data_IF_917002444536
#
_entry.id   IF_917002444536
#
_cell.length_a   1.000
_cell.length_b   1.000
_cell.length_c   1.000
_cell.angle_alpha   90.00
_cell.angle_beta   90.00
_cell.angle_gamma   90.00
#
_symmetry.space_group_name_H-M   'P 1'
#
loop_
_entity.id
_entity.type
_entity.pdbx_description
1 polymer ?
#
# COMPACT_ATOMS: atom_id res chain seq x y z
N UNK A 1 -23.73 -14.02 7.51
CA UNK A 1 -24.85 -13.83 7.31
C UNK A 1 -24.79 -12.12 7.73
N UNK A 2 -23.73 -11.37 8.54
CA UNK A 2 -23.68 -10.18 9.06
C UNK A 2 -22.02 -9.33 8.51
N UNK A 3 -22.17 -8.27 8.64
CA UNK A 3 -20.29 -8.05 8.13
C UNK A 3 -19.56 -8.31 9.32
N UNK A 4 -19.97 -8.27 10.61
CA UNK A 4 -19.16 -8.62 11.61
C UNK A 4 -18.87 -10.42 11.51
N UNK A 5 -19.64 -11.30 11.06
CA UNK A 5 -18.84 -12.32 10.37
C UNK A 5 -17.92 -12.20 9.10
N UNK A 6 -18.27 -11.60 8.22
CA UNK A 6 -17.04 -11.65 7.45
C UNK A 6 -16.11 -11.22 7.91
N UNK A 7 -15.71 -10.06 8.79
CA UNK A 7 -14.60 -9.84 9.49
C UNK A 7 -13.80 -10.80 10.44
N UNK A 8 -14.73 -11.52 11.29
CA UNK A 8 -14.42 -12.53 11.74
C UNK A 8 -13.50 -13.26 11.37
N UNK A 9 -14.45 -13.79 10.21
CA UNK A 9 -13.42 -14.58 8.92
C UNK A 9 -12.04 -14.03 8.54
N UNK A 10 -12.32 -13.29 7.69
CA UNK A 10 -10.89 -12.52 7.31
C UNK A 10 -9.78 -12.90 8.57
N UNK A 11 -9.88 -12.01 9.88
CA UNK A 11 -9.61 -12.12 11.12
C UNK A 11 -8.71 -13.83 11.09
N UNK A 12 -9.76 -14.56 10.99
CA UNK A 12 -8.98 -16.17 10.86
C UNK A 12 -7.83 -16.50 10.11
N UNK A 13 -8.20 -15.86 8.59
CA UNK A 13 -7.55 -15.98 7.83
C UNK A 13 -6.48 -15.34 7.86
N UNK A 14 -6.44 -13.74 7.84
CA UNK A 14 -5.02 -13.40 8.41
C UNK A 14 -4.19 -13.60 9.33
N UNK A 15 -4.76 -14.20 10.09
CA UNK A 15 -4.02 -15.35 11.41
C UNK A 15 -3.15 -16.46 10.79
N UNK A 16 -3.96 -16.98 9.85
CA UNK A 16 -3.63 -18.03 9.39
C UNK A 16 -2.36 -17.41 8.19
N UNK A 17 -2.38 -16.34 7.51
CA UNK A 17 -1.25 -16.71 6.66
C UNK A 17 -0.10 -15.44 7.41
N UNK A 18 -0.39 -14.86 8.95
CA UNK A 18 0.88 -14.75 9.72
C UNK A 18 1.38 -15.02 10.10
N UNK A 19 1.03 -15.94 10.60
CA UNK A 19 1.31 -17.75 11.32
C UNK A 19 1.90 -18.09 10.11
N UNK A 20 2.04 -18.61 8.94
CA UNK A 20 2.76 -19.18 7.62
C UNK A 20 3.96 -18.38 7.16
N UNK A 21 4.17 -16.96 7.24
CA UNK A 21 4.93 -16.42 6.95
C UNK A 21 5.59 -16.21 8.02
N UNK A 22 5.02 -16.35 9.32
CA UNK A 22 6.28 -16.17 10.34
C UNK A 22 7.45 -17.81 9.83
N UNK A 23 6.64 -18.69 10.06
CA UNK A 23 7.12 -19.94 9.46
C UNK A 23 8.28 -19.85 8.47
N UNK A 24 7.60 -19.18 7.50
CA UNK A 24 8.52 -19.34 6.58
C UNK A 24 9.97 -18.20 6.77
N UNK A 25 9.78 -17.66 7.39
CA UNK A 25 10.93 -16.65 7.68
C UNK A 25 12.04 -17.42 9.13
N UNK A 26 11.04 -18.47 9.59
CA UNK A 26 11.90 -18.65 11.06
C UNK A 26 12.69 -19.64 10.23
N UNK A 27 12.17 -20.68 8.59
CA UNK A 27 13.00 -20.99 7.68
C UNK A 27 13.85 -20.73 6.99
N UNK A 28 13.61 -19.49 6.67
CA UNK A 28 14.35 -18.80 6.01
C UNK A 28 15.65 -18.17 6.68
N UNK A 29 15.69 -18.24 7.78
CA UNK A 29 16.78 -17.61 8.50
C UNK A 29 17.74 -18.96 9.00
N UNK A 30 16.94 -20.05 9.23
CA UNK A 30 17.82 -21.38 9.35
C UNK A 30 18.95 -21.74 7.87
N UNK A 31 18.41 -21.47 6.81
CA UNK A 31 19.17 -21.16 5.47
C UNK A 31 20.32 -20.05 5.37
N UNK A 32 19.75 -19.02 6.02
CA UNK A 32 20.65 -17.92 6.25
C UNK A 32 22.00 -18.31 6.90
N UNK A 33 21.38 -18.86 8.10
CA UNK A 33 22.25 -18.83 8.96
C UNK A 33 23.83 -19.99 8.90
N UNK A 34 23.39 -21.12 7.44
CA UNK A 34 23.66 -21.97 7.28
C UNK A 34 24.49 -21.97 5.86
N UNK A 35 23.99 -21.07 5.04
CA UNK A 35 24.25 -21.37 3.80
C UNK A 35 25.04 -19.75 3.47
N UNK A 36 24.63 -18.30 4.10
CA UNK A 36 24.56 -17.42 3.98
C UNK A 36 24.95 -16.49 4.67
N UNK A 37 26.60 -16.48 5.53
CA UNK A 37 26.63 -15.48 6.15
C UNK A 37 27.45 -13.97 5.71
N UNK A 38 26.51 -13.14 6.15
CA UNK A 38 27.28 -12.22 5.91
C UNK A 38 28.43 -11.13 6.54
N UNK A 39 29.42 -11.67 6.63
CA UNK A 39 30.60 -11.06 6.89
C UNK A 39 30.58 -9.21 6.65
N UNK A 40 31.07 -9.54 6.23
CA UNK A 40 30.80 -7.62 6.07
C UNK A 40 29.83 -7.00 6.55
N UNK A 41 28.25 -6.96 6.55
CA UNK A 41 27.51 -6.74 7.35
C UNK A 41 27.48 -6.95 9.13
N UNK A 42 27.92 -7.85 9.34
CA UNK A 42 28.47 -8.25 10.43
C UNK A 42 29.64 -7.22 10.97
N UNK A 43 30.85 -7.11 10.45
CA UNK A 43 31.41 -6.06 10.93
C UNK A 43 31.11 -4.81 10.75
N UNK A 44 29.86 -4.37 10.50
CA UNK A 44 29.47 -3.05 10.94
C UNK A 44 28.06 -2.71 11.49
N UNK A 45 27.78 -4.09 12.14
CA UNK A 45 26.54 -4.31 12.83
C UNK A 45 27.48 -4.53 14.33
N UNK A 46 26.71 -3.43 15.41
CA UNK A 46 27.38 -3.51 16.84
C UNK A 46 26.49 -4.86 17.52
N UNK A 47 27.05 -5.29 18.05
CA UNK A 47 27.35 -6.52 18.67
C UNK A 47 27.22 -8.27 18.52
N UNK A 48 27.59 -8.02 16.62
CA UNK A 48 28.33 -8.72 16.26
C UNK A 48 29.70 -9.63 16.31
N UNK A 49 30.47 -8.14 16.51
CA UNK A 49 32.09 -8.87 17.10
C UNK A 49 32.06 -9.10 18.09
N UNK A 50 31.74 -7.97 19.09
CA UNK A 50 31.70 -8.74 20.68
C UNK A 50 31.27 -10.01 21.24
N UNK A 51 30.15 -10.49 20.21
CA UNK A 51 29.26 -12.17 20.45
C UNK A 51 30.07 -12.98 19.38
N UNK A 52 30.67 -12.62 18.73
CA UNK A 52 31.81 -13.52 17.36
C UNK A 52 30.44 -13.92 16.90
N UNK A 53 29.06 -13.88 16.37
CA UNK A 53 28.03 -14.31 15.96
C UNK A 53 28.04 -13.53 14.81
N UNK A 54 27.94 -14.24 13.23
CA UNK A 54 27.36 -13.48 12.15
C UNK A 54 25.38 -12.52 12.46
N UNK A 55 25.34 -11.59 11.83
CA UNK A 55 24.60 -11.03 11.70
C UNK A 55 22.82 -11.62 11.78
N UNK A 56 23.29 -13.05 10.59
CA UNK A 56 22.25 -13.73 10.22
C UNK A 56 21.94 -15.03 11.25
N UNK A 57 22.85 -14.95 12.18
CA UNK A 57 22.76 -15.82 13.24
C UNK A 57 22.47 -15.22 14.88
N UNK A 58 22.35 -14.10 14.87
CA UNK A 58 21.53 -13.12 16.06
C UNK A 58 22.72 -12.65 16.67
N UNK A 59 23.50 -12.35 15.87
CA UNK A 59 24.92 -11.55 16.54
C UNK A 59 24.99 -10.25 16.81
N UNK A 60 23.89 -9.49 16.03
CA UNK A 60 23.64 -7.66 16.25
C UNK A 60 22.91 -7.75 18.25
N UNK A 61 23.24 -6.22 18.15
CA UNK A 61 22.33 -5.81 20.08
C UNK A 61 20.98 -6.12 19.90
N UNK A 62 20.63 -5.92 18.69
CA UNK A 62 19.11 -5.76 18.48
C UNK A 62 18.91 -6.84 16.80
N UNK A 63 18.16 -8.03 17.10
CA UNK A 63 18.23 -8.68 16.08
C UNK A 63 16.01 -8.59 15.80
N UNK A 64 16.18 -8.91 14.50
CA UNK A 64 14.74 -8.58 14.11
C UNK A 64 14.74 -8.80 13.10
N UNK A 65 13.10 -9.39 12.14
CA UNK A 65 12.79 -9.65 10.97
C UNK A 65 11.77 -8.67 10.62
N UNK A 66 11.75 -8.07 9.40
CA UNK A 66 10.85 -6.64 8.95
C UNK A 66 9.87 -7.42 7.83
N UNK A 67 8.46 -7.85 7.64
CA UNK A 67 7.46 -7.75 6.86
C UNK A 67 6.79 -6.82 6.74
N UNK A 68 6.50 -6.39 5.33
CA UNK A 68 5.49 -5.56 4.79
C UNK A 68 3.98 -5.77 4.63
N UNK A 69 3.06 -4.79 4.52
CA UNK A 69 1.68 -4.93 4.24
C UNK A 69 1.74 -4.33 2.83
N UNK A 70 0.90 -4.22 1.63
CA UNK A 70 0.54 -3.86 0.97
C UNK A 70 -0.79 -3.77 0.14
N UNK A 71 -1.45 -2.61 -0.74
CA UNK A 71 -2.66 -2.99 -1.43
C UNK A 71 -3.47 -2.35 -0.17
N UNK A 72 -3.57 -1.76 0.69
CA UNK A 72 -4.07 -1.42 2.16
C UNK A 72 -5.70 -0.88 1.34
N UNK A 73 -5.15 0.02 0.83
CA UNK A 73 -6.27 0.81 -0.21
C UNK A 73 -7.53 0.07 -0.66
N UNK A 74 -7.04 -0.84 -1.32
CA UNK A 74 -7.86 -1.82 -2.56
C UNK A 74 -8.44 -2.51 -1.40
N UNK A 75 -7.85 -3.17 0.20
CA UNK A 75 -8.72 -3.76 1.04
C UNK A 75 -9.65 -3.61 1.57
N UNK A 76 -9.27 -1.98 2.12
CA UNK A 76 -10.15 -0.84 2.86
C UNK A 76 -11.64 -0.78 1.75
N UNK A 77 -10.93 -0.05 0.38
CA UNK A 77 -12.19 -0.39 -0.15
C UNK A 77 -13.22 -1.47 -0.44
N UNK A 78 -12.39 -2.46 -1.06
CA UNK A 78 -13.67 -3.64 -1.13
C UNK A 78 -14.06 -4.13 0.10
N UNK A 79 -13.77 -4.00 1.36
CA UNK A 79 -14.79 -4.36 2.36
C UNK A 79 -16.19 -3.13 2.66
N UNK A 80 -15.59 -1.73 2.29
CA UNK A 80 -16.35 -0.42 2.45
C UNK A 80 -17.71 -0.74 1.58
N UNK A 81 -17.60 -1.30 0.09
CA UNK A 81 -18.75 -1.55 -0.45
C UNK A 81 -19.21 -2.80 0.07
N UNK A 82 -18.53 -3.51 0.28
CA UNK A 82 -19.30 -4.98 0.88
C UNK A 82 -20.35 -4.45 1.92
N UNK A 83 -19.65 -4.01 2.85
CA UNK A 83 -20.25 -3.36 3.81
C UNK A 83 -21.52 -2.21 3.90
N UNK A 84 -21.27 -1.44 2.89
CA UNK A 84 -22.59 -0.17 2.92
C UNK A 84 -23.37 -0.77 2.10
N UNK A 85 -23.26 -1.36 0.17
CA UNK A 85 -23.74 -1.85 -0.34
C UNK A 85 -25.08 -3.04 -0.32
N UNK A 86 -23.75 -3.96 0.62
CA UNK A 86 -24.84 -5.75 0.79
C UNK A 86 -25.33 -5.90 1.99
N UNK A 87 -25.03 -4.78 3.24
CA UNK A 87 -25.33 -5.18 4.46
C UNK A 87 -25.89 -3.74 5.09
N UNK A 88 -25.18 -2.82 5.33
CA UNK A 88 -26.15 -1.64 5.50
C UNK A 88 -27.08 -1.03 4.92
N UNK A 89 -26.96 -0.61 3.34
CA UNK A 89 -28.28 -0.32 2.14
C UNK A 89 -28.69 -1.25 2.14
N UNK A 90 -28.04 -2.75 2.07
CA UNK A 90 -28.93 -4.01 0.97
C UNK A 90 -29.13 -4.11 -0.05
N UNK A 91 -28.30 -3.36 -1.01
CA UNK A 91 -29.13 -3.08 -2.69
C UNK A 91 -28.41 -3.61 -3.18
N UNK A 92 -26.99 -3.94 -2.61
CA UNK A 92 -26.70 -5.09 -3.76
C UNK A 92 -26.70 -6.87 -2.87
N UNK A 93 -26.82 -7.82 -3.51
CA UNK A 93 -26.72 -9.05 -2.57
C UNK A 93 -25.14 -9.63 -2.42
N UNK A 94 -25.06 -10.08 -2.05
CA UNK A 94 -23.19 -10.79 -1.60
C UNK A 94 -23.46 -11.70 -3.01
N UNK A 95 -24.38 -12.29 -3.18
CA UNK A 95 -24.48 -13.33 -3.83
C UNK A 95 -24.18 -12.78 -5.68
N UNK A 96 -24.74 -11.77 -5.49
CA UNK A 96 -24.70 -10.37 -7.28
C UNK A 96 -23.19 -10.25 -6.93
N UNK A 97 -22.71 -9.77 -6.35
CA UNK A 97 -21.39 -9.32 -6.50
C UNK A 97 -20.07 -10.36 -6.27
N UNK A 98 -20.82 -11.80 -5.78
CA UNK A 98 -19.91 -12.66 -5.77
C UNK A 98 -19.72 -13.14 -7.13
N UNK A 99 -20.83 -13.11 -8.17
CA UNK A 99 -21.18 -13.84 -9.35
C UNK A 99 -20.56 -12.43 -10.35
N UNK A 100 -20.54 -11.64 -10.16
CA UNK A 100 -20.22 -10.42 -11.00
C UNK A 100 -18.26 -10.11 -10.76
N UNK A 101 -18.05 -10.53 -9.71
CA UNK A 101 -16.37 -11.00 -9.67
C UNK A 101 -15.81 -11.82 -10.04
N UNK A 102 -16.43 -13.47 -9.67
CA UNK A 102 -15.79 -14.42 -10.81
C UNK A 102 -16.04 -14.30 -12.32
N UNK A 103 -16.95 -13.28 -13.02
CA UNK A 103 -17.12 -13.27 -14.46
C UNK A 103 -16.10 -12.14 -14.39
N UNK A 104 -15.13 -11.25 -13.84
CA UNK A 104 -14.45 -10.25 -13.99
C UNK A 104 -15.04 -8.65 -13.91
N UNK A 105 -16.34 -8.58 -13.64
CA UNK A 105 -17.28 -7.90 -14.35
C UNK A 105 -18.18 -7.75 -15.65
N UNK A 106 -17.25 -8.98 -16.48
CA UNK A 106 -18.36 -8.95 -17.72
C UNK A 106 -20.24 -9.19 -17.48
N UNK A 107 -20.96 -8.35 -17.95
CA UNK A 107 -22.16 -8.54 -18.10
C UNK A 107 -22.68 -7.38 -16.88
N UNK A 108 -21.46 -7.01 -16.07
CA UNK A 108 -22.11 -6.32 -14.89
C UNK A 108 -21.23 -4.82 -14.57
N UNK A 109 -21.27 -4.18 -15.99
CA UNK A 109 -20.68 -3.35 -16.11
C UNK A 109 -21.36 -1.90 -15.15
N UNK A 110 -22.68 -2.08 -15.46
CA UNK A 110 -24.10 -1.06 -14.49
C UNK A 110 -23.28 -1.32 -13.45
N UNK A 111 -23.58 -2.45 -12.65
CA UNK A 111 -23.07 -2.73 -11.06
C UNK A 111 -21.94 -1.88 -10.76
N UNK A 112 -20.70 -2.28 -11.55
CA UNK A 112 -19.66 -2.20 -11.65
C UNK A 112 -19.20 -0.26 -11.22
N UNK A 113 -20.12 0.76 -12.34
CA UNK A 113 -20.32 1.85 -12.50
C UNK A 113 -21.12 2.51 -11.18
N UNK A 114 -22.08 2.05 -10.48
CA UNK A 114 -22.74 2.20 -9.49
C UNK A 114 -21.74 1.77 -8.15
N UNK A 115 -21.31 0.77 -8.45
CA UNK A 115 -20.12 1.19 -6.71
C UNK A 115 -19.53 2.04 -6.93
N UNK A 116 -18.40 2.13 -8.03
CA UNK A 116 -17.71 3.58 -8.23
C UNK A 116 -18.21 4.69 -8.02
N UNK A 117 -19.53 5.11 -8.29
CA UNK A 117 -20.02 6.06 -7.68
C UNK A 117 -20.83 6.16 -6.55
N UNK A 118 -21.29 5.38 -5.84
CA UNK A 118 -21.90 5.11 -4.69
C UNK A 118 -21.67 4.52 -3.35
N UNK A 119 -20.89 3.80 -3.28
CA UNK A 119 -20.19 3.29 -2.06
C UNK A 119 -18.83 4.73 -2.05
N UNK A 120 -18.81 4.13 -0.42
CA UNK A 120 -17.30 5.30 0.14
C UNK A 120 -16.43 4.58 0.07
N UNK A 121 -15.33 5.53 -0.17
CA UNK A 121 -13.69 5.03 -0.36
C UNK A 121 -12.93 5.75 0.91
N UNK A 122 -11.93 5.06 0.89
CA UNK A 122 -10.75 5.05 1.56
C UNK A 122 -10.10 6.68 1.18
N UNK A 123 -9.68 7.44 1.95
CA UNK A 123 -8.69 8.74 0.89
C UNK A 123 -9.87 9.98 1.27
N UNK A 124 -10.85 9.77 1.32
CA UNK A 124 -12.06 10.93 1.43
C UNK A 124 -12.36 11.43 2.78
N UNK A 125 -11.41 11.40 4.00
CA UNK A 125 -12.03 11.58 5.50
C UNK A 125 -13.11 11.24 5.59
N UNK A 126 -13.26 10.12 5.53
CA UNK A 126 -14.46 9.44 5.90
C UNK A 126 -14.38 8.33 6.61
N UNK A 127 -14.95 8.24 8.11
CA UNK A 127 -14.85 7.85 9.14
C UNK A 127 -15.14 6.08 8.46
N UNK A 128 -16.23 6.07 7.68
CA UNK A 128 -16.47 4.76 7.15
C UNK A 128 -15.62 3.75 6.84
N UNK A 129 -14.69 3.66 5.58
CA UNK A 129 -13.76 3.20 5.43
C UNK A 129 -12.77 3.37 5.88
N UNK A 130 -12.46 4.87 6.31
CA UNK A 130 -10.80 4.94 6.93
C UNK A 130 -10.77 4.51 8.23
N UNK A 131 -12.02 3.54 8.95
CA UNK A 131 -12.12 3.24 10.36
C UNK A 131 -12.03 1.26 9.33
N UNK A 132 -12.39 0.89 8.73
CA UNK A 132 -11.96 -0.39 8.54
C UNK A 132 -10.66 -0.39 7.76
N UNK A 133 -9.92 -0.13 7.24
CA UNK A 133 -8.72 0.49 6.98
C UNK A 133 -7.36 0.31 8.33
N UNK A 134 -8.42 0.95 9.39
CA UNK A 134 -7.29 1.14 10.65
C UNK A 134 -7.89 -0.10 11.58
N UNK A 135 -8.82 -0.46 11.46
CA UNK A 135 -8.89 -2.03 11.98
C UNK A 135 -8.38 -3.49 11.33
N UNK A 136 -8.36 -2.99 9.79
CA UNK A 136 -7.52 -4.14 9.26
C UNK A 136 -6.36 -3.80 9.39
N UNK A 137 -5.59 -2.80 9.22
CA UNK A 137 -3.95 -2.68 9.25
C UNK A 137 -3.87 -3.10 11.05
N UNK A 138 -4.71 -2.73 12.02
CA UNK A 138 -3.96 -3.15 13.20
C UNK A 138 -4.02 -4.18 13.82
N UNK A 139 -4.93 -5.14 13.32
CA UNK A 139 -5.00 -6.20 13.55
C UNK A 139 -3.87 -7.05 12.83
N UNK A 140 -3.74 -7.19 11.68
CA UNK A 140 -2.17 -7.48 11.35
C UNK A 140 -1.01 -6.74 11.53
N UNK A 141 -0.90 -5.68 11.93
CA UNK A 141 0.11 -5.36 12.70
C UNK A 141 0.22 -5.47 14.08
N UNK A 142 -0.73 -5.76 15.06
CA UNK A 142 -0.89 -6.30 16.27
C UNK A 142 -0.23 -7.87 15.89
N UNK A 143 -0.68 -8.51 15.48
CA UNK A 143 -0.83 -9.73 15.56
C UNK A 143 0.76 -10.05 15.40
N UNK A 144 1.14 -9.61 14.05
CA UNK A 144 2.49 -9.83 13.44
C UNK A 144 3.86 -9.49 14.72
N UNK A 145 3.67 -8.24 15.45
CA UNK A 145 4.31 -7.77 16.26
C UNK A 145 4.39 -8.26 17.65
N UNK A 146 3.41 -9.23 17.64
CA UNK A 146 3.19 -9.90 19.25
C UNK A 146 3.89 -11.39 18.92
N UNK A 147 4.47 -11.61 17.65
CA UNK A 147 4.83 -13.34 17.17
C UNK A 147 6.21 -13.45 17.29
N UNK A 148 6.68 -14.18 18.19
CA UNK A 148 8.45 -14.30 18.31
C UNK A 148 8.62 -14.19 17.17
N UNK A 149 10.22 -13.34 17.08
CA UNK A 149 11.05 -13.51 15.44
C UNK A 149 11.86 -14.44 15.50
N UNK A 150 13.03 -14.12 14.57
CA UNK A 150 13.82 -15.30 14.75
C UNK A 150 14.74 -14.67 15.05
N UNK A 151 16.08 -15.66 15.75
CA UNK A 151 16.92 -15.34 16.50
C UNK A 151 16.99 -14.44 17.88
N UNK A 152 15.83 -15.06 18.58
CA UNK A 152 14.96 -14.12 19.83
C UNK A 152 14.92 -12.52 19.70
N UNK A 153 14.41 -12.57 18.35
CA UNK A 153 14.72 -10.84 18.05
C UNK A 153 12.86 -10.23 17.67
N UNK A 154 12.67 -9.57 17.46
CA UNK A 154 10.97 -9.23 17.43
C UNK A 154 10.92 -9.18 15.75
N UNK A 155 9.76 -9.68 15.57
CA UNK A 155 8.94 -9.29 14.25
C UNK A 155 8.25 -8.09 14.21
N UNK A 156 8.56 -7.22 13.06
CA UNK A 156 8.03 -5.79 12.87
C UNK A 156 7.66 -5.78 11.57
N UNK A 157 6.20 -4.96 11.70
CA UNK A 157 5.87 -4.75 10.11
C UNK A 157 5.87 -3.24 9.75
N UNK A 158 5.88 -3.17 8.42
CA UNK A 158 5.68 -1.84 7.97
C UNK A 158 4.62 -1.67 6.78
N UNK A 159 4.01 -0.57 6.38
CA UNK A 159 3.42 -0.31 5.16
C UNK A 159 4.28 0.16 3.78
N UNK A 160 4.90 -0.95 3.19
CA UNK A 160 5.39 -0.33 1.69
C UNK A 160 4.88 -2.04 0.85
N UNK A 161 4.84 -1.30 0.00
CA UNK A 161 4.55 -2.39 -1.36
C UNK A 161 5.14 -2.13 -2.83
N UNK A 162 6.01 -2.32 -3.66
CA UNK A 162 6.96 -2.36 -4.69
C UNK A 162 5.90 -3.37 -5.97
N UNK A 163 5.34 -4.15 -5.69
CA UNK A 163 4.68 -5.17 -6.03
C UNK A 163 3.37 -4.86 -6.97
N UNK A 164 2.83 -3.71 -6.48
CA UNK A 164 0.93 -3.68 -6.74
C UNK A 164 1.05 -3.62 -7.97
N UNK A 165 1.58 -3.51 -8.86
CA UNK A 165 1.68 -3.63 -10.64
C UNK A 165 1.18 -5.54 -10.86
N UNK A 166 2.61 -5.82 -10.67
CA UNK A 166 3.14 -7.25 -10.32
C UNK A 166 1.27 -7.76 -9.74
N UNK A 167 1.57 -7.65 -8.58
CA UNK A 167 0.08 -8.32 -7.48
C UNK A 167 -1.13 -8.55 -8.36
N UNK A 168 -1.76 -7.01 -9.15
CA UNK A 168 -2.61 -7.09 -9.89
C UNK A 168 -2.96 -8.03 -10.55
N UNK A 169 -1.81 -8.40 -11.74
CA UNK A 169 -1.84 -9.25 -12.43
C UNK A 169 -1.89 -10.56 -12.10
N UNK A 170 -1.66 -10.52 -10.67
CA UNK A 170 -2.15 -11.66 -10.38
C UNK A 170 -3.42 -12.06 -9.50
N UNK A 171 -3.91 -11.13 -9.05
CA UNK A 171 -5.35 -10.99 -8.34
C UNK A 171 -6.44 -10.97 -9.16
N UNK A 172 -7.12 -11.87 -8.79
CA UNK A 172 -8.74 -11.56 -9.81
C UNK A 172 -9.67 -9.86 -9.54
N UNK A 173 -10.80 -9.81 -10.00
CA UNK A 173 -11.56 -8.55 -9.79
C UNK A 173 -11.49 -8.60 -7.69
N UNK A 174 -12.15 -7.26 -7.52
CA UNK A 174 -12.07 -7.11 -6.46
C UNK A 174 -13.48 -6.22 -6.16
N UNK A 175 -14.20 -6.17 -5.00
CA UNK A 175 -15.69 -5.53 -4.77
C UNK A 175 -15.39 -4.07 -5.08
N UNK A 176 -14.39 -3.26 -5.08
CA UNK A 176 -13.97 -2.17 -5.35
C UNK A 176 -14.40 -1.53 -6.87
N UNK A 177 -14.44 -2.41 -7.59
CA UNK A 177 -14.81 -2.49 -9.01
C UNK A 177 -13.60 -2.53 -9.84
N UNK A 178 -12.19 -2.98 -8.91
CA UNK A 178 -11.14 -3.29 -10.06
C UNK A 178 -11.00 -4.77 -10.69
N UNK A 179 -11.06 -4.56 -11.80
CA UNK A 179 -10.49 -5.69 -12.67
C UNK A 179 -9.17 -6.42 -12.35
N UNK A 180 -9.79 -7.93 -12.72
CA UNK A 180 -8.54 -8.63 -12.99
C UNK A 180 -6.95 -8.12 -13.30
N UNK A 181 -6.00 -8.45 -12.92
CA UNK A 181 -5.15 -7.46 -13.66
C UNK A 181 -4.96 -6.43 -13.28
N UNK A 182 -5.59 -5.14 -13.98
CA UNK A 182 -5.37 -3.69 -12.70
C UNK A 182 -5.11 -3.77 -11.75
N UNK A 183 -4.04 -2.91 -11.41
CA UNK A 183 -2.96 -2.77 -10.47
C UNK A 183 -3.57 -2.17 -9.30
N UNK A 184 -3.02 -2.83 -8.09
CA UNK A 184 -3.15 -2.96 -6.91
C UNK A 184 -3.10 -1.48 -5.98
N UNK A 185 -3.79 -1.26 -4.93
CA UNK A 185 -3.66 0.50 -4.40
C UNK A 185 -2.15 0.24 -3.91
N UNK A 186 -0.41 1.48 -4.02
CA UNK A 186 0.72 1.00 -3.23
C UNK A 186 0.51 1.45 -2.00
N UNK A 187 1.07 0.29 -1.58
CA UNK A 187 1.31 0.36 0.08
C UNK A 187 0.09 0.74 0.82
N UNK A 188 0.38 2.33 1.54
CA UNK A 188 -0.77 2.85 2.31
C UNK A 188 -1.91 3.90 1.47
N UNK A 189 -1.28 3.51 0.27
CA UNK A 189 -2.07 5.09 -0.56
C UNK A 189 -3.70 4.78 -0.97
N UNK A 190 -4.56 4.98 -0.88
CA UNK A 190 -5.49 4.93 -1.64
C UNK A 190 -5.67 4.60 -2.93
N UNK A 191 -6.44 3.92 -3.47
CA UNK A 191 -6.34 3.95 -4.38
C UNK A 191 -6.92 5.24 -5.23
N UNK A 192 -6.37 5.68 -6.60
CA UNK A 192 -6.15 6.72 -7.31
C UNK A 192 -7.74 7.08 -7.60
N UNK A 193 -8.42 6.13 -8.56
CA UNK A 193 -10.07 6.38 -8.82
C UNK A 193 -10.91 6.26 -7.39
N UNK A 194 -10.36 6.21 -6.24
CA UNK A 194 -11.17 6.17 -5.02
C UNK A 194 -11.24 7.73 -4.73
N UNK A 195 -10.07 8.11 -4.54
CA UNK A 195 -9.89 9.82 -4.17
C UNK A 195 -10.41 10.93 -5.09
N UNK A 196 -11.69 11.57 -4.13
CA UNK A 196 -12.52 12.37 -4.94
C UNK A 196 -12.64 14.14 -4.44
N UNK A 197 -11.70 14.22 -2.87
CA UNK A 197 -11.90 14.95 -2.02
C UNK A 197 -11.02 16.06 -2.07
N UNK A 198 -9.72 15.16 -2.77
CA UNK A 198 -8.26 16.22 -2.83
C UNK A 198 -7.13 15.72 -1.77
N UNK A 199 -6.05 16.40 -2.06
CA UNK A 199 -5.14 15.97 -1.26
C UNK A 199 -5.21 15.90 0.29
N UNK A 200 -6.33 17.00 0.83
CA UNK A 200 -6.09 17.52 2.20
C UNK A 200 -7.05 16.55 3.19
N UNK A 201 -7.99 16.22 2.31
CA UNK A 201 -8.76 14.51 2.52
C UNK A 201 -7.77 13.21 2.56
N UNK A 202 -7.16 12.88 1.74
CA UNK A 202 -6.38 11.90 1.28
C UNK A 202 -5.37 12.03 2.05
N UNK A 203 -4.63 13.19 3.34
CA UNK A 203 -4.02 13.04 4.15
C UNK A 203 -4.39 12.32 5.58
N UNK A 204 -5.25 13.31 5.96
CA UNK A 204 -6.46 13.14 6.79
C UNK A 204 -6.48 11.64 7.17
N UNK A 205 -7.06 10.85 6.12
CA UNK A 205 -7.90 9.49 5.85
C UNK A 205 -6.28 8.26 6.27
N UNK A 206 -4.96 8.37 5.64
CA UNK A 206 -4.31 8.17 5.52
C UNK A 206 -3.58 8.28 7.39
N UNK A 207 -3.25 9.47 7.73
CA UNK A 207 -3.29 9.33 8.71
C UNK A 207 -4.02 9.48 10.25
N UNK A 208 -4.79 8.48 9.83
CA UNK A 208 -5.91 7.36 10.79
C UNK A 208 -4.93 5.88 11.12
N UNK A 209 -4.52 5.56 10.27
CA UNK A 209 -3.34 4.29 10.55
C UNK A 209 -3.02 4.50 11.02
N UNK A 210 -2.30 3.37 11.80
CA UNK A 210 -1.52 2.96 13.13
C UNK A 210 0.14 2.98 13.22
N UNK A 211 -0.20 3.78 12.15
CA UNK A 211 1.78 4.56 12.27
C UNK A 211 2.67 4.50 13.24
N UNK A 212 2.74 4.49 14.45
CA UNK A 212 3.23 3.82 15.48
C UNK A 212 3.30 2.44 15.33
N UNK A 213 2.95 1.88 15.56
CA UNK A 213 2.95 0.77 15.57
C UNK A 213 3.90 -0.14 14.18
N UNK A 214 3.71 0.63 13.17
CA UNK A 214 4.43 -0.07 11.24
C UNK A 214 5.84 0.35 11.88
N UNK A 215 6.59 -0.90 12.79
CA UNK A 215 8.00 -0.01 13.00
C UNK A 215 8.87 -0.65 11.86
N UNK A 216 8.51 -0.78 10.98
CA UNK A 216 9.42 -0.90 9.57
C UNK A 216 9.41 0.43 8.45
N UNK A 217 8.42 1.16 9.18
CA UNK A 217 7.83 2.13 8.66
C UNK A 217 6.69 2.31 7.37
N UNK A 218 6.65 3.11 6.79
CA UNK A 218 5.72 3.20 5.54
C UNK A 218 5.44 4.52 5.24
N UNK A 219 5.20 4.84 3.46
CA UNK A 219 4.92 6.10 3.13
C UNK A 219 3.93 6.25 2.22
N UNK A 220 3.32 7.60 2.35
CA UNK A 220 2.63 8.01 1.28
C UNK A 220 2.92 8.51 -0.13
N UNK A 221 2.28 8.54 -0.85
CA UNK A 221 3.14 8.79 -2.28
C UNK A 221 1.89 9.85 -2.95
N UNK A 222 1.88 11.33 -2.69
CA UNK A 222 1.58 12.65 -3.06
C UNK A 222 2.37 12.97 -4.27
N UNK A 223 1.54 12.95 -5.11
CA UNK A 223 1.43 13.37 -6.68
C UNK A 223 1.18 14.89 -6.78
N UNK A 224 2.00 16.02 -7.41
CA UNK A 224 1.45 16.88 -7.74
C UNK A 224 2.10 17.44 -9.44
N UNK A 225 0.52 18.05 -9.72
CA UNK A 225 0.89 18.56 -10.97
C UNK A 225 2.24 19.57 -10.80
N UNK A 226 3.09 19.71 -11.84
CA UNK A 226 4.02 20.84 -12.02
C UNK A 226 3.50 22.15 -12.23
N UNK A 227 2.38 22.30 -12.82
CA UNK A 227 1.88 23.75 -13.17
C UNK A 227 1.03 24.43 -12.19
N UNK A 228 0.13 23.23 -11.18
CA UNK A 228 0.10 23.36 -9.79
C UNK A 228 1.06 24.06 -8.29
N UNK A 229 1.98 23.89 -8.60
CA UNK A 229 3.20 24.28 -7.41
C UNK A 229 4.12 25.05 -7.90
N UNK A 230 3.99 25.80 -8.83
CA UNK A 230 4.72 26.99 -9.17
C UNK A 230 4.60 28.53 -8.57
N UNK A 231 3.14 28.46 -8.15
CA UNK A 231 3.33 29.91 -7.48
C UNK A 231 3.84 29.64 -5.63
N UNK A 232 3.68 31.19 -4.99
CA UNK A 232 4.11 30.89 -3.44
C UNK A 232 2.97 30.47 -2.60
N UNK A 233 1.95 30.82 -3.24
CA UNK A 233 0.82 30.24 -2.01
C UNK A 233 0.67 28.76 -2.66
N UNK A 234 0.69 28.17 -3.87
CA UNK A 234 0.94 26.79 -3.45
C UNK A 234 2.18 26.26 -2.53
N UNK A 235 3.40 26.64 -2.48
CA UNK A 235 4.27 26.46 -1.43
C UNK A 235 3.98 26.67 -0.34
N UNK A 236 2.86 26.92 0.40
CA UNK A 236 2.06 27.53 1.26
C UNK A 236 1.19 26.07 1.85
N UNK A 237 0.70 25.80 0.81
CA UNK A 237 -0.56 25.03 0.70
C UNK A 237 0.51 23.73 0.68
N UNK A 238 1.47 23.01 0.49
CA UNK A 238 1.98 22.39 0.41
C UNK A 238 2.81 22.16 1.62
N UNK A 239 3.49 23.05 2.37
CA UNK A 239 3.79 23.20 3.55
C UNK A 239 3.01 22.55 4.43
N UNK A 240 1.44 23.62 4.50
CA UNK A 240 0.59 23.32 5.56
C UNK A 240 -0.13 21.60 5.20
N UNK A 241 -0.02 21.34 4.12
CA UNK A 241 -0.72 20.17 4.31
C UNK A 241 1.16 19.17 4.92
N UNK A 242 1.77 19.01 4.49
CA UNK A 242 3.07 18.18 5.11
C UNK A 242 2.84 18.43 6.80
N UNK A 243 2.59 19.63 6.87
CA UNK A 243 2.59 19.87 8.62
C UNK A 243 0.95 19.39 9.19
N UNK A 244 0.03 19.18 8.90
CA UNK A 244 -1.21 18.92 9.09
C UNK A 244 -1.04 17.33 8.94
N UNK A 245 -0.27 16.83 7.80
CA UNK A 245 -0.14 15.22 8.12
C UNK A 245 0.95 14.52 9.22
N UNK A 246 2.02 15.03 9.51
CA UNK A 246 2.97 15.00 10.30
C UNK A 246 1.98 15.24 12.03
N UNK A 247 1.57 16.22 11.57
CA UNK A 247 0.84 16.81 13.04
C UNK A 247 -0.26 15.78 13.29
N UNK A 248 -1.03 14.84 12.43
CA UNK A 248 -2.13 13.81 13.12
C UNK A 248 -1.45 12.61 13.28
N UNK A 249 -0.34 12.81 13.09
CA UNK A 249 0.88 11.46 13.20
C UNK A 249 0.97 10.49 12.32
N UNK A 250 1.14 11.04 10.72
CA UNK A 250 2.20 10.24 10.09
C UNK A 250 3.35 10.60 10.10
N UNK A 251 4.15 9.93 9.25
CA UNK A 251 5.60 9.43 9.01
C UNK A 251 6.46 9.81 8.36
N UNK A 252 6.05 9.55 7.47
CA UNK A 252 6.67 10.04 5.98
C UNK A 252 5.94 9.85 4.69
N UNK A 253 5.93 10.69 3.70
CA UNK A 253 5.27 11.22 2.91
C UNK A 253 6.63 11.78 1.35
N UNK A 254 6.12 11.10 0.71
CA UNK A 254 7.19 10.89 -0.93
C UNK A 254 6.25 11.90 -1.80
N UNK A 255 7.07 13.54 -2.30
CA UNK A 255 6.43 14.12 -3.27
C UNK A 255 7.33 13.66 -4.65
N UNK A 256 6.21 13.50 -5.66
CA UNK A 256 6.64 13.48 -7.33
C UNK A 256 5.72 14.44 -7.65
N UNK A 257 6.52 15.35 -8.20
CA UNK A 257 5.98 16.29 -8.83
C UNK A 257 6.58 16.30 -10.29
N UNK A 258 5.56 16.04 -11.30
CA UNK A 258 5.36 15.89 -12.85
C UNK A 258 4.34 16.37 -14.00
N UNK A 259 4.90 16.61 -14.83
CA UNK A 259 4.12 16.82 -15.99
C UNK A 259 3.79 15.82 -16.79
N UNK A 260 2.14 15.55 -16.89
CA UNK A 260 1.86 14.17 -17.72
C UNK A 260 1.85 14.37 -19.27
N UNK A 261 2.42 15.59 -19.70
CA UNK A 261 1.92 15.78 -21.31
C UNK A 261 3.44 15.68 -21.72
N UNK A 262 5.01 15.75 -20.70
CA UNK A 262 6.08 15.25 -20.84
C UNK A 262 6.32 13.94 -20.97
N UNK A 263 5.57 13.10 -19.82
CA UNK A 263 5.48 11.78 -20.04
C UNK A 263 4.46 10.85 -20.80
N UNK A 264 3.65 11.20 -21.71
CA UNK A 264 2.96 11.50 -22.97
C UNK A 264 3.63 11.34 -23.84
N UNK A 265 4.38 12.61 -23.71
CA UNK A 265 5.72 12.72 -25.07
C UNK A 265 6.56 11.62 -25.16
N UNK A 266 7.04 11.25 -23.83
CA UNK A 266 8.56 10.40 -23.84
C UNK A 266 7.64 8.65 -23.88
N UNK A 267 6.45 8.43 -23.84
CA UNK A 267 6.00 7.41 -24.24
C UNK A 267 5.72 7.35 -25.59
N UNK A 268 5.86 8.20 -26.16
CA UNK A 268 5.85 7.91 -28.17
C UNK A 268 6.69 8.55 -28.59
N UNK A 269 8.25 9.00 -28.32
CA UNK A 269 9.44 9.39 -28.66
C UNK A 269 10.28 9.21 -27.62
N UNK A 270 10.70 8.22 -27.03
CA UNK A 270 11.67 7.35 -25.88
C UNK A 270 13.15 8.10 -26.18
N UNK A 271 13.51 8.01 -27.21
CA UNK A 271 14.91 8.70 -27.41
C UNK A 271 15.05 9.94 -26.93
N UNK A 272 14.17 10.85 -27.30
CA UNK A 272 14.28 12.56 -26.91
C UNK A 272 14.25 12.35 -25.62
N UNK A 273 14.09 11.44 -24.72
CA UNK A 273 13.32 11.82 -23.01
C UNK A 273 14.13 10.60 -22.56
N UNK A 274 15.48 10.31 -22.92
CA UNK A 274 16.14 9.17 -22.01
C UNK A 274 16.70 9.55 -20.73
N UNK A 275 16.71 11.22 -20.54
CA UNK A 275 17.16 11.72 -18.79
C UNK A 275 15.98 12.08 -18.03
N UNK A 276 15.03 11.58 -18.23
CA UNK A 276 13.73 11.78 -17.91
C UNK A 276 13.28 10.74 -16.60
N UNK A 277 14.04 10.95 -15.47
CA UNK A 277 13.59 10.71 -14.24
C UNK A 277 12.29 11.01 -13.18
N UNK A 278 11.82 9.56 -13.08
CA UNK A 278 10.74 9.78 -12.06
C UNK A 278 10.81 9.64 -10.99
N UNK A 279 10.37 9.77 -10.05
CA UNK A 279 10.14 9.52 -8.82
C UNK A 279 9.28 8.11 -8.24
N UNK A 280 9.92 6.89 -7.73
CA UNK A 280 9.16 5.78 -7.65
C UNK A 280 9.11 5.28 -5.82
N UNK A 281 8.09 5.64 -5.19
CA UNK A 281 7.90 4.83 -4.01
C UNK A 281 9.22 5.10 -3.21
N UNK A 282 10.11 5.67 -3.17
CA UNK A 282 11.58 6.13 -2.28
C UNK A 282 13.04 5.93 -3.33
N UNK A 283 12.93 5.54 -4.53
CA UNK A 283 13.65 5.42 -5.48
C UNK A 283 13.34 6.59 -6.76
N UNK A 284 14.35 6.63 -7.74
CA UNK A 284 14.38 7.27 -9.00
C UNK A 284 14.17 6.31 -9.64
N UNK A 285 13.91 6.33 -10.98
CA UNK A 285 14.17 5.43 -12.39
C UNK A 285 14.29 6.76 -13.70
N UNK A 286 14.67 5.70 -14.60
CA UNK A 286 14.19 6.45 -15.48
C UNK A 286 13.03 5.96 -16.55
N UNK A 287 12.23 6.92 -16.87
CA UNK A 287 11.08 6.89 -16.55
C UNK A 287 10.95 5.98 -18.13
N UNK A 288 11.69 6.02 -19.49
CA UNK A 288 11.91 5.37 -20.69
C UNK A 288 12.43 4.12 -20.89
N UNK A 289 12.79 3.89 -19.34
CA UNK A 289 13.06 2.22 -19.18
C UNK A 289 12.48 1.41 -18.59
N UNK A 290 11.23 2.02 -17.66
CA UNK A 290 9.92 1.48 -17.53
C UNK A 290 9.39 0.70 -18.55
N UNK A 291 8.46 -0.16 -17.97
CA UNK A 291 7.84 -1.23 -18.54
C UNK A 291 6.21 -0.21 -19.40
N UNK A 292 6.01 -0.32 -20.48
CA UNK A 292 4.53 0.45 -20.21
C UNK A 292 3.17 0.46 -19.75
N UNK A 293 3.04 -0.76 -18.87
CA UNK A 293 2.50 -0.92 -18.12
C UNK A 293 2.64 -0.15 -16.89
N UNK A 294 3.70 0.17 -16.69
CA UNK A 294 4.20 0.94 -15.40
C UNK A 294 4.39 2.34 -15.39
N UNK A 295 4.44 3.11 -16.95
CA UNK A 295 4.58 4.17 -17.62
C UNK A 295 2.96 4.24 -17.53
N UNK A 296 2.25 3.38 -18.18
CA UNK A 296 0.71 3.91 -17.81
C UNK A 296 0.31 4.20 -16.47
N UNK A 297 0.73 2.96 -15.25
CA UNK A 297 -0.14 3.25 -14.18
C UNK A 297 0.20 4.27 -13.46
N UNK A 298 1.98 4.92 -13.74
CA UNK A 298 2.30 5.85 -13.27
C UNK A 298 1.80 7.21 -13.43
N UNK A 299 1.56 7.24 -15.16
CA UNK A 299 1.01 8.70 -15.70
C UNK A 299 -0.21 8.89 -14.88
N UNK A 300 -1.34 8.06 -15.11
CA UNK A 300 -2.88 7.64 -14.87
C UNK A 300 -3.45 8.20 -13.11
N UNK A 301 -1.63 8.13 -12.50
CA UNK A 301 -1.93 8.67 -10.80
C UNK A 301 -2.12 10.12 -11.10
N UNK A 302 -1.86 10.84 -11.66
CA UNK A 302 -0.89 12.14 -11.93
C UNK A 302 -2.76 12.56 -12.51
N UNK A 303 -2.98 11.88 -13.74
CA UNK A 303 -4.54 12.24 -14.15
C UNK A 303 -5.68 12.66 -13.37
N UNK A 304 -5.74 11.57 -12.51
CA UNK A 304 -6.54 11.90 -11.60
C UNK A 304 -6.71 12.59 -10.76
N UNK A 305 -5.44 13.31 -10.89
CA UNK A 305 -5.60 14.88 -9.88
C UNK A 305 -5.54 14.46 -8.31
N UNK A 306 -4.83 13.58 -7.89
CA UNK A 306 -4.26 13.61 -6.28
C UNK A 306 -3.03 14.91 -5.96
#
# INVERSE_FOLDING_TARGET
ESFDELKAEMERQMKFYIDSITRMYHFAALVFNTEWPCLSASMMTEGCLETGRDVTWGGATYNGMGSMIGAIGTVGDSLSVIKTLCFDKKTVSTRELYDALLNNWEGNELLRRRILNEAPFYGNDDDGPDSIVEWFTNYWVDHFNSTPGVNNGTQNCGALDLYWVMGGKRTWATPDGRKTGDPLSASSDPRPVSVKNGPLAYVKSVAKMPWRKLRCGGAINLRLDANSVKSDDATAKIRDLINTYFMLGGIQVHFTVADTAVMRAAQKNPDDYQDLIVRIAGFSAYFTHMSFDDQENYIARYELGV
#
